data_IF_239450024151
#
_entry.id   IF_239450024151
#
_cell.length_a   1.000
_cell.length_b   1.000
_cell.length_c   1.000
_cell.angle_alpha   90.00
_cell.angle_beta   90.00
_cell.angle_gamma   90.00
#
_symmetry.space_group_name_H-M   'P 1'
#
loop_
_entity.id
_entity.type
_entity.pdbx_description
1 polymer ?
#
# COMPACT_ATOMS: atom_id res chain seq x y z
N UNK A 1 -13.48 33.22 -9.27
CA UNK A 1 -12.34 32.71 -8.55
C UNK A 1 -11.46 32.10 -9.50
N UNK A 2 -10.16 32.45 -9.29
CA UNK A 2 -8.95 32.11 -10.27
C UNK A 2 -7.91 30.78 -9.67
N UNK A 3 -8.67 29.48 -9.63
CA UNK A 3 -7.96 28.37 -8.91
C UNK A 3 -6.44 28.91 -9.71
N UNK A 4 -5.76 29.17 -8.59
CA UNK A 4 -4.27 28.98 -8.25
C UNK A 4 -3.58 27.38 -8.50
N UNK A 5 -2.91 27.01 -9.41
CA UNK A 5 -2.06 26.13 -9.65
C UNK A 5 -1.46 25.27 -8.40
N UNK A 6 -1.75 23.90 -8.15
CA UNK A 6 -1.15 23.26 -7.04
C UNK A 6 -0.22 23.73 -6.90
N UNK A 7 0.37 24.37 -5.52
CA UNK A 7 2.12 24.28 -5.22
C UNK A 7 2.49 23.45 -4.80
N UNK A 8 3.89 22.45 -4.26
CA UNK A 8 4.21 22.20 -3.51
C UNK A 8 4.41 23.41 -2.28
N UNK A 9 4.76 22.55 -1.11
CA UNK A 9 4.51 22.54 0.77
C UNK A 9 6.11 24.01 0.91
N UNK A 10 6.93 24.19 -0.53
CA UNK A 10 8.26 25.00 -0.67
C UNK A 10 7.10 26.11 -1.98
N UNK A 11 6.01 26.11 -2.63
CA UNK A 11 5.88 27.14 -3.53
C UNK A 11 6.12 27.00 -4.90
N UNK A 12 6.61 25.70 -4.87
CA UNK A 12 6.96 25.44 -6.48
C UNK A 12 5.84 25.00 -6.89
N UNK A 13 5.42 25.63 -8.27
CA UNK A 13 4.84 25.07 -9.03
C UNK A 13 4.56 23.72 -9.62
N UNK A 14 3.24 22.73 -8.76
CA UNK A 14 3.26 21.28 -10.04
C UNK A 14 2.60 21.69 -11.21
N UNK A 15 3.59 21.29 -12.34
CA UNK A 15 3.67 21.54 -13.67
C UNK A 15 4.34 20.25 -13.81
N UNK A 16 4.19 20.15 -15.55
CA UNK A 16 4.42 18.66 -16.15
C UNK A 16 5.74 18.79 -16.30
N UNK A 17 7.00 19.40 -15.82
CA UNK A 17 7.94 19.48 -15.76
C UNK A 17 8.25 18.75 -14.34
N UNK A 18 7.81 19.70 -13.24
CA UNK A 18 7.51 18.87 -12.25
C UNK A 18 7.41 17.41 -11.74
N UNK A 19 6.18 16.75 -12.40
CA UNK A 19 5.49 15.61 -12.61
C UNK A 19 6.89 14.53 -13.28
N UNK A 20 7.77 14.72 -14.78
CA UNK A 20 8.53 14.28 -15.12
C UNK A 20 9.78 14.26 -14.32
N UNK A 21 10.13 15.32 -14.00
CA UNK A 21 11.54 15.20 -12.56
C UNK A 21 11.44 14.41 -11.57
N UNK A 22 9.96 14.36 -11.10
CA UNK A 22 10.06 13.71 -10.20
C UNK A 22 10.22 11.81 -10.15
N UNK A 23 9.23 11.84 -11.43
CA UNK A 23 9.43 10.14 -11.95
C UNK A 23 11.05 10.07 -12.54
N UNK A 24 11.33 10.84 -12.70
CA UNK A 24 12.80 10.16 -13.38
C UNK A 24 13.54 10.12 -12.40
N UNK A 25 13.52 11.36 -11.35
CA UNK A 25 14.14 10.50 -9.75
C UNK A 25 13.70 10.01 -8.98
N UNK A 26 12.81 9.40 -8.97
CA UNK A 26 12.08 8.39 -8.36
C UNK A 26 12.81 7.19 -9.03
N UNK A 27 13.14 6.88 -10.39
CA UNK A 27 14.00 5.81 -11.23
C UNK A 27 14.86 5.56 -11.20
N UNK A 28 15.27 7.02 -11.21
CA UNK A 28 16.98 6.85 -11.08
C UNK A 28 17.39 6.63 -9.78
N UNK A 29 16.61 6.92 -8.40
CA UNK A 29 16.95 6.69 -7.25
C UNK A 29 16.93 4.73 -6.85
N UNK A 30 16.39 4.59 -8.11
CA UNK A 30 15.86 3.13 -8.03
C UNK A 30 15.09 2.48 -6.52
N UNK A 31 14.19 3.80 -6.04
CA UNK A 31 13.39 3.48 -5.22
C UNK A 31 12.45 2.21 -5.30
N UNK A 32 11.84 1.65 -4.03
CA UNK A 32 11.48 0.68 -4.07
C UNK A 32 10.13 1.22 -5.10
N UNK A 33 9.94 -0.23 -5.71
CA UNK A 33 8.88 -0.38 -6.65
C UNK A 33 8.95 0.47 -7.96
N UNK A 34 9.86 1.42 -8.25
CA UNK A 34 10.40 2.12 -9.24
C UNK A 34 10.34 1.57 -10.76
N UNK A 35 10.79 -0.49 -10.58
CA UNK A 35 10.68 -0.55 -12.06
C UNK A 35 9.55 -1.20 -12.72
N UNK A 36 8.27 -0.39 -12.00
CA UNK A 36 7.22 -0.69 -12.94
C UNK A 36 7.05 0.73 -13.53
N UNK A 37 7.81 1.84 -13.63
CA UNK A 37 8.02 2.67 -14.27
C UNK A 37 9.27 2.74 -15.43
N UNK A 38 9.93 1.83 -14.90
CA UNK A 38 11.00 1.51 -16.36
C UNK A 38 10.73 0.08 -17.00
N UNK A 39 9.94 -0.85 -16.59
CA UNK A 39 9.26 -1.91 -17.43
C UNK A 39 8.44 -1.61 -18.35
N UNK A 40 7.63 -0.30 -18.11
CA UNK A 40 6.08 -0.27 -18.81
C UNK A 40 5.96 1.35 -19.55
N UNK A 41 6.88 2.58 -19.16
CA UNK A 41 7.14 3.32 -19.60
C UNK A 41 8.71 3.37 -20.40
N UNK A 42 8.44 3.60 -21.77
CA UNK A 42 9.24 3.86 -22.52
C UNK A 42 9.83 5.56 -22.73
N UNK A 43 8.55 6.35 -22.58
CA UNK A 43 9.12 7.92 -22.48
C UNK A 43 7.73 8.72 -22.18
N UNK A 44 8.38 9.75 -21.34
CA UNK A 44 7.76 10.99 -20.93
C UNK A 44 7.85 12.52 -21.48
N UNK A 45 6.90 12.81 -22.52
CA UNK A 45 7.02 14.09 -22.82
C UNK A 45 6.05 14.99 -22.14
N UNK A 46 7.12 16.50 -21.98
CA UNK A 46 5.83 17.66 -21.49
C UNK A 46 5.72 18.36 -22.79
N UNK A 47 4.74 18.41 -23.27
CA UNK A 47 4.86 19.36 -24.76
C UNK A 47 4.25 20.94 -24.29
N UNK A 48 3.77 21.08 -22.99
CA UNK A 48 3.46 22.39 -22.34
C UNK A 48 3.61 21.97 -20.62
N UNK A 49 3.06 23.10 -20.12
CA UNK A 49 3.32 23.16 -18.48
C UNK A 49 2.58 22.63 -18.25
N UNK A 50 0.67 22.02 -18.31
CA UNK A 50 -0.16 21.25 -17.90
C UNK A 50 -0.29 20.26 -18.64
N UNK A 51 0.41 19.79 -19.78
CA UNK A 51 0.43 18.46 -20.51
C UNK A 51 1.20 17.61 -19.83
N UNK A 52 1.26 16.56 -19.77
CA UNK A 52 2.18 15.08 -19.21
C UNK A 52 1.96 14.06 -20.48
N UNK A 53 2.48 13.35 -21.46
CA UNK A 53 2.71 12.57 -22.05
C UNK A 53 3.16 11.18 -22.07
N UNK A 54 2.67 10.03 -21.82
CA UNK A 54 3.38 8.94 -21.00
C UNK A 54 3.28 8.00 -22.66
N UNK A 55 4.49 7.78 -22.68
CA UNK A 55 4.61 6.23 -24.07
C UNK A 55 4.84 4.45 -23.57
N UNK A 56 3.69 3.91 -23.45
CA UNK A 56 4.08 3.00 -22.71
C UNK A 56 4.77 1.64 -23.64
N UNK A 57 5.12 0.73 -23.20
CA UNK A 57 5.79 -0.28 -24.31
C UNK A 57 4.68 -1.41 -24.66
N UNK A 58 3.83 -1.67 -24.15
CA UNK A 58 2.62 -1.96 -24.15
C UNK A 58 0.89 -1.45 -23.36
N UNK A 59 -0.29 -1.96 -24.27
CA UNK A 59 -1.51 -1.64 -23.82
C UNK A 59 -1.86 -1.73 -22.35
N UNK A 60 -2.35 -1.06 -21.12
CA UNK A 60 -2.23 -1.10 -19.92
C UNK A 60 -3.37 -0.31 -19.25
N UNK A 61 -3.98 -1.19 -19.11
CA UNK A 61 -5.74 -0.37 -18.71
C UNK A 61 -5.17 0.08 -17.45
N UNK A 62 -4.96 -0.48 -16.32
CA UNK A 62 -4.86 -0.07 -14.80
C UNK A 62 -3.32 1.51 -14.78
N UNK A 63 -2.82 1.41 -15.40
CA UNK A 63 -2.03 2.52 -15.70
C UNK A 63 -2.40 4.03 -15.33
N UNK A 64 -3.60 4.45 -15.25
CA UNK A 64 -4.04 5.61 -14.21
C UNK A 64 -3.76 5.73 -13.12
N UNK A 65 -4.21 3.68 -12.41
CA UNK A 65 -3.95 3.42 -11.01
C UNK A 65 -2.39 3.64 -10.24
N UNK A 66 -1.55 3.37 -11.21
CA UNK A 66 0.11 3.88 -10.72
C UNK A 66 -0.05 5.35 -10.43
N UNK A 67 -0.48 6.00 -11.35
CA UNK A 67 -0.59 7.51 -11.10
C UNK A 67 -1.26 7.83 -9.41
N UNK A 68 -2.19 7.03 -9.20
CA UNK A 68 -2.81 7.41 -8.33
C UNK A 68 -2.30 6.76 -6.78
N UNK A 69 -0.99 6.42 -7.16
CA UNK A 69 -0.46 5.13 -6.04
C UNK A 69 0.56 5.89 -5.39
N UNK A 70 1.19 5.49 -4.55
CA UNK A 70 3.14 5.64 -3.81
C UNK A 70 3.64 6.16 -5.17
N UNK A 71 3.99 5.57 -6.14
CA UNK A 71 4.85 5.72 -7.60
C UNK A 71 4.14 6.86 -8.11
N UNK A 72 3.09 7.30 -8.06
CA UNK A 72 2.37 8.52 -8.85
C UNK A 72 2.86 9.83 -8.01
N UNK A 73 3.19 9.81 -6.58
CA UNK A 73 3.56 10.77 -5.64
C UNK A 73 4.58 11.83 -6.49
N UNK A 74 4.23 13.31 -6.45
CA UNK A 74 5.01 14.07 -6.96
C UNK A 74 5.80 15.18 -5.65
N UNK A 75 7.35 15.38 -6.18
CA UNK A 75 7.88 15.96 -4.92
C UNK A 75 8.55 16.72 -5.58
N UNK A 76 8.55 18.25 -5.09
CA UNK A 76 9.29 19.43 -5.20
C UNK A 76 11.08 18.87 -5.46
N UNK A 77 11.79 19.66 -6.35
CA UNK A 77 12.84 19.37 -6.50
C UNK A 77 13.91 19.76 -5.32
N UNK A 78 13.30 20.70 -5.00
CA UNK A 78 14.35 21.07 -3.48
C UNK A 78 14.17 19.82 -2.45
N UNK A 79 13.40 19.13 -2.62
CA UNK A 79 13.36 17.82 -1.40
C UNK A 79 14.85 17.03 -1.79
N UNK A 80 15.61 16.89 -2.63
CA UNK A 80 16.85 17.14 -2.83
C UNK A 80 18.26 17.55 -2.35
N UNK A 81 17.95 19.17 -2.01
CA UNK A 81 18.71 20.14 -2.04
C UNK A 81 19.76 20.13 -0.91
N UNK A 82 19.38 19.42 -0.29
CA UNK A 82 20.64 19.42 1.20
C UNK A 82 21.55 18.21 0.89
N UNK A 83 21.50 17.06 -0.03
CA UNK A 83 21.97 15.46 0.03
C UNK A 83 21.18 14.48 1.26
N UNK A 84 20.26 15.02 1.56
CA UNK A 84 19.24 14.05 2.24
C UNK A 84 17.76 14.51 1.54
N UNK A 85 17.07 13.33 1.48
CA UNK A 85 15.74 13.81 1.03
C UNK A 85 14.77 14.10 2.15
N UNK A 86 14.53 15.03 1.81
CA UNK A 86 13.27 15.93 2.75
C UNK A 86 11.74 15.82 2.01
N UNK A 87 11.00 15.13 2.61
CA UNK A 87 9.05 15.23 1.59
C UNK A 87 8.80 16.58 1.71
N UNK A 88 8.96 17.34 0.63
CA UNK A 88 8.37 18.31 -0.19
C UNK A 88 7.28 18.21 -1.30
N UNK A 89 6.01 18.25 -0.81
CA UNK A 89 4.90 17.56 -1.68
C UNK A 89 4.05 19.05 -1.79
N UNK A 90 3.02 18.08 -2.33
CA UNK A 90 1.34 19.47 -3.21
C UNK A 90 0.53 18.66 -2.08
N UNK A 91 0.88 17.89 -0.71
CA UNK A 91 -0.29 17.54 -0.24
C UNK A 91 -0.78 18.64 0.92
N UNK A 92 -2.00 18.20 1.45
CA UNK A 92 -2.19 19.16 2.95
C UNK A 92 -1.75 19.42 3.94
N UNK A 93 -0.55 18.92 4.27
CA UNK A 93 0.37 18.83 5.50
C UNK A 93 1.78 19.32 4.72
N UNK A 94 2.20 19.35 6.13
CA UNK A 94 3.87 19.78 5.77
C UNK A 94 4.57 19.32 7.03
N UNK A 95 5.72 19.13 6.21
CA UNK A 95 6.83 17.65 7.35
C UNK A 95 7.08 18.97 8.34
N UNK A 96 7.01 19.22 9.46
CA UNK A 96 7.51 20.03 10.22
C UNK A 96 8.58 19.38 11.53
N UNK A 97 8.60 18.67 11.62
CA UNK A 97 9.32 17.54 12.53
C UNK A 97 9.74 16.10 12.29
N UNK A 98 10.77 15.58 12.28
CA UNK A 98 11.11 14.05 11.92
C UNK A 98 11.99 13.55 12.78
N UNK A 99 11.67 13.03 13.68
CA UNK A 99 12.40 12.69 14.92
C UNK A 99 12.32 10.69 15.09
N UNK A 100 13.27 10.24 14.33
CA UNK A 100 13.52 8.81 14.38
C UNK A 100 13.28 8.08 15.27
N UNK A 101 12.06 7.06 15.64
CA UNK A 101 11.75 6.67 16.70
C UNK A 101 10.96 7.50 18.11
N UNK A 102 10.82 8.29 17.56
CA UNK A 102 10.33 9.20 18.27
C UNK A 102 8.98 9.78 18.07
N UNK A 103 8.96 10.64 16.94
CA UNK A 103 7.86 10.99 16.10
C UNK A 103 8.17 11.94 14.65
N UNK A 104 6.84 11.76 13.87
CA UNK A 104 6.66 12.32 12.83
C UNK A 104 5.27 13.40 12.92
N UNK A 105 5.58 15.07 12.75
CA UNK A 105 4.61 16.25 12.63
C UNK A 105 4.49 16.61 12.14
N UNK A 106 3.26 17.08 11.14
CA UNK A 106 3.14 17.62 10.42
C UNK A 106 2.32 18.95 10.80
N UNK A 107 2.25 19.92 9.68
CA UNK A 107 1.47 21.11 10.09
C UNK A 107 0.79 21.68 8.87
N UNK A 108 -0.52 22.01 8.56
CA UNK A 108 -1.89 21.89 7.58
C UNK A 108 -0.88 23.27 6.77
N UNK A 109 -1.60 23.28 5.80
CA UNK A 109 -1.17 24.16 4.73
C UNK A 109 -2.14 25.49 4.18
N UNK A 110 -2.19 26.45 4.70
CA UNK A 110 -3.07 27.42 4.70
C UNK A 110 -3.47 27.68 3.12
N UNK A 111 -2.48 27.43 2.48
CA UNK A 111 -2.61 27.50 1.23
C UNK A 111 -2.63 26.37 0.08
N UNK A 112 -3.17 25.07 0.87
CA UNK A 112 -3.33 24.00 0.01
C UNK A 112 -4.70 24.51 -1.11
N UNK A 113 -4.11 23.75 -2.01
CA UNK A 113 -5.62 23.91 -3.61
C UNK A 113 -6.62 23.51 -2.89
N UNK A 114 -6.76 22.67 -2.43
CA UNK A 114 -8.25 22.29 -2.01
C UNK A 114 -8.92 22.61 -0.71
N UNK A 115 -8.36 23.68 -0.12
CA UNK A 115 -8.73 24.51 1.18
C UNK A 115 -8.10 24.20 2.28
N UNK A 116 -7.85 24.69 3.19
CA UNK A 116 -7.07 24.32 4.65
C UNK A 116 -7.65 23.24 5.51
N UNK A 117 -7.10 21.99 5.97
CA UNK A 117 -7.08 21.40 6.26
C UNK A 117 -7.46 21.72 7.54
N UNK A 118 -9.00 20.60 7.98
CA UNK A 118 -9.71 20.97 9.65
C UNK A 118 -9.18 20.93 10.99
N UNK A 119 -7.61 20.10 10.65
CA UNK A 119 -6.85 19.80 11.79
C UNK A 119 -5.54 20.62 11.91
N UNK A 120 -5.11 20.87 13.31
CA UNK A 120 -3.70 21.91 13.18
C UNK A 120 -2.94 21.39 13.61
N UNK A 121 -2.95 19.83 13.39
CA UNK A 121 -1.69 19.29 13.40
C UNK A 121 -1.56 18.05 13.08
N UNK A 122 -1.03 17.07 12.54
CA UNK A 122 -0.84 15.63 12.35
C UNK A 122 0.59 15.24 13.39
N UNK A 123 0.49 13.95 14.34
CA UNK A 123 1.36 13.36 14.61
C UNK A 123 1.58 12.20 15.26
N UNK A 124 2.28 11.91 14.76
CA UNK A 124 2.49 10.23 14.71
C UNK A 124 3.57 9.87 15.32
N UNK A 125 3.34 8.73 16.38
CA UNK A 125 4.41 8.58 17.56
C UNK A 125 4.66 7.02 17.25
N UNK A 126 5.99 6.54 17.58
CA UNK A 126 5.67 4.71 17.93
C UNK A 126 5.27 4.34 19.05
N UNK A 127 4.73 3.25 18.74
CA UNK A 127 4.06 2.10 19.97
C UNK A 127 4.37 0.69 20.03
N UNK A 128 4.57 0.35 21.32
CA UNK A 128 5.00 -1.09 21.62
C UNK A 128 4.54 -2.16 20.85
N UNK A 129 3.70 -2.08 19.86
CA UNK A 129 2.61 -2.97 19.74
C UNK A 129 1.01 -2.80 19.21
N UNK A 130 0.42 -3.93 19.41
CA UNK A 130 -1.08 -3.66 19.15
C UNK A 130 -1.91 -3.75 20.51
N UNK A 131 -1.11 -4.30 21.73
CA UNK A 131 -1.88 -4.13 22.91
C UNK A 131 -1.55 -2.53 23.58
N UNK A 132 -0.17 -2.25 23.15
CA UNK A 132 0.18 -0.61 23.92
C UNK A 132 -0.56 0.05 22.89
N UNK A 133 -0.88 0.00 21.31
CA UNK A 133 -1.81 1.33 20.80
C UNK A 133 -3.46 1.10 21.20
N UNK A 134 -3.58 0.23 21.86
CA UNK A 134 -4.91 0.13 22.48
C UNK A 134 -5.13 0.39 23.91
N UNK A 135 -4.43 0.44 24.60
CA UNK A 135 -4.02 1.19 25.80
C UNK A 135 -3.45 2.69 25.45
N UNK A 136 -3.25 3.08 24.85
CA UNK A 136 -3.06 4.44 24.51
C UNK A 136 -4.05 5.23 23.59
N UNK A 137 -5.09 4.83 23.17
CA UNK A 137 -6.24 5.17 22.82
C UNK A 137 -6.98 5.12 23.88
N UNK A 138 -7.52 4.05 24.63
CA UNK A 138 -8.34 4.37 25.93
C UNK A 138 -7.51 5.30 26.69
N UNK A 139 -6.75 5.80 26.79
CA UNK A 139 -6.13 6.43 27.87
C UNK A 139 -6.35 8.32 27.06
N UNK A 140 -6.71 7.94 26.08
CA UNK A 140 -6.77 9.71 25.06
C UNK A 140 -5.08 9.80 25.30
N UNK A 141 -4.05 9.00 24.26
CA UNK A 141 -2.77 9.48 24.54
C UNK A 141 -2.81 9.57 22.52
N UNK A 142 -3.86 8.83 22.39
CA UNK A 142 -3.79 8.49 20.54
C UNK A 142 -5.25 8.74 20.25
N UNK A 143 -5.56 9.30 19.22
CA UNK A 143 -6.82 9.88 18.63
C UNK A 143 -6.88 8.97 17.78
N UNK A 144 -6.29 8.19 17.20
CA UNK A 144 -5.98 6.82 16.33
C UNK A 144 -5.15 5.94 16.10
N UNK A 145 -5.52 4.72 16.13
CA UNK A 145 -4.81 3.36 16.39
C UNK A 145 -4.96 2.71 14.98
N UNK A 146 -3.86 2.20 14.50
CA UNK A 146 -3.94 1.02 13.51
C UNK A 146 -3.73 -0.64 14.04
N UNK A 147 -4.51 -0.73 14.77
CA UNK A 147 -4.15 -2.35 15.58
C UNK A 147 -4.72 -3.71 14.88
N UNK A 148 -3.37 -4.40 14.30
CA UNK A 148 -2.96 -5.21 13.70
C UNK A 148 -2.67 -6.82 14.35
N UNK A 149 -2.91 -7.32 13.73
CA UNK A 149 -1.99 -9.30 14.01
C UNK A 149 -1.92 -9.62 15.14
N UNK A 150 -3.41 -8.77 16.11
CA UNK A 150 -3.51 -9.66 17.24
C UNK A 150 -5.13 -9.52 17.73
N UNK A 151 -5.43 -10.22 18.00
CA UNK A 151 -7.16 -10.68 17.61
C UNK A 151 -7.83 -10.65 18.63
N UNK A 152 -6.60 -11.10 19.76
CA UNK A 152 -7.45 -10.78 21.22
C UNK A 152 -7.26 -9.38 21.47
N UNK A 153 -6.44 -8.24 21.36
CA UNK A 153 -6.91 -6.83 21.56
C UNK A 153 -7.44 -5.86 20.68
N UNK A 154 -8.12 -6.86 19.30
CA UNK A 154 -8.81 -6.44 18.04
C UNK A 154 -10.19 -6.66 18.66
N UNK A 155 -10.17 -7.64 19.15
CA UNK A 155 -11.41 -7.80 19.69
C UNK A 155 -11.76 -6.89 21.20
N UNK A 156 -10.91 -6.82 21.61
CA UNK A 156 -11.34 -6.12 22.84
C UNK A 156 -11.70 -4.75 22.38
N UNK A 157 -10.20 -3.81 21.43
CA UNK A 157 -10.59 -2.90 20.73
C UNK A 157 -12.03 -2.22 20.35
N UNK A 158 -12.47 -3.25 19.67
CA UNK A 158 -14.09 -3.85 18.81
C UNK A 158 -14.73 -3.32 20.36
N UNK A 159 -14.93 -4.22 21.08
CA UNK A 159 -15.89 -4.41 22.41
C UNK A 159 -15.96 -3.38 22.84
N UNK A 160 -14.54 -2.48 23.01
CA UNK A 160 -14.31 -1.31 23.66
C UNK A 160 -15.41 -0.12 23.11
N UNK A 161 -15.76 -0.11 21.71
CA UNK A 161 -16.66 0.85 21.25
C UNK A 161 -16.38 2.03 20.81
N UNK A 162 -15.37 2.52 20.06
CA UNK A 162 -14.92 3.13 20.04
C UNK A 162 -15.51 3.48 18.32
N UNK A 163 -16.07 5.38 18.44
CA UNK A 163 -16.47 5.72 17.30
C UNK A 163 -15.28 5.95 16.19
N UNK A 164 -16.56 5.55 14.94
CA UNK A 164 -15.21 5.64 13.94
C UNK A 164 -14.09 4.55 13.78
N UNK A 165 -14.94 3.50 14.24
CA UNK A 165 -14.19 2.16 13.75
C UNK A 165 -14.26 1.70 12.48
N UNK A 166 -13.06 1.06 11.82
CA UNK A 166 -13.11 0.85 10.41
C UNK A 166 -12.75 -0.62 10.50
N UNK A 167 -12.96 -1.51 9.63
CA UNK A 167 -12.54 -3.06 9.52
C UNK A 167 -12.09 -2.63 7.92
N UNK A 168 -10.80 -2.82 7.77
CA UNK A 168 -10.16 -3.06 6.59
C UNK A 168 -9.40 -4.43 6.23
N UNK A 169 -10.29 -5.37 5.38
CA UNK A 169 -9.76 -6.36 4.71
C UNK A 169 -8.96 -5.72 4.18
N UNK A 170 -7.47 -6.43 4.83
CA UNK A 170 -6.31 -6.47 4.22
C UNK A 170 -5.82 -7.65 3.45
N UNK A 171 -5.06 -7.82 2.08
CA UNK A 171 -4.45 -8.97 1.29
C UNK A 171 -3.68 -9.70 2.28
N UNK A 172 -4.50 -11.19 1.88
CA UNK A 172 -4.09 -12.00 3.07
C UNK A 172 -3.38 -12.73 2.71
N UNK A 173 -2.47 -13.83 3.24
CA UNK A 173 -1.49 -14.20 3.23
C UNK A 173 -1.19 -15.38 1.40
N UNK A 174 0.10 -15.07 0.80
CA UNK A 174 0.25 -15.66 -0.21
C UNK A 174 1.09 -16.86 -0.03
N UNK A 175 0.64 -17.75 -0.73
CA UNK A 175 1.92 -18.91 -0.87
C UNK A 175 2.42 -18.85 -2.01
N UNK A 176 3.42 -19.04 -1.75
CA UNK A 176 4.40 -18.72 -3.10
C UNK A 176 5.53 -20.19 -3.68
N UNK A 177 4.85 -20.77 -4.67
CA UNK A 177 5.39 -22.00 -5.60
C UNK A 177 6.17 -21.66 -6.26
N UNK A 178 7.56 -21.46 -6.25
CA UNK A 178 8.53 -21.82 -7.25
C UNK A 178 8.96 -23.19 -8.10
N UNK A 179 7.85 -22.34 -9.95
CA UNK A 179 7.51 -23.17 -10.54
C UNK A 179 8.80 -22.99 -11.55
N UNK A 180 9.95 -22.84 -11.54
CA UNK A 180 11.03 -22.87 -12.51
C UNK A 180 11.26 -23.79 -12.84
N UNK A 181 11.72 -24.13 -13.94
CA UNK A 181 12.17 -25.44 -14.88
C UNK A 181 13.50 -26.35 -14.07
N UNK A 182 13.43 -27.44 -13.42
CA UNK A 182 14.20 -28.10 -12.69
C UNK A 182 13.76 -28.17 -11.69
N UNK A 183 12.64 -27.65 -11.11
CA UNK A 183 12.32 -27.36 -9.30
C UNK A 183 11.10 -28.19 -9.31
N UNK A 184 10.52 -29.03 -8.53
CA UNK A 184 9.25 -29.66 -8.05
C UNK A 184 8.13 -28.85 -8.38
N UNK A 185 7.75 -27.60 -7.81
CA UNK A 185 6.87 -26.77 -8.40
C UNK A 185 6.93 -26.90 -10.18
N UNK A 186 7.83 -26.83 -11.08
CA UNK A 186 7.29 -27.08 -12.40
C UNK A 186 6.66 -27.63 -12.61
N UNK A 187 5.99 -28.95 -12.29
CA UNK A 187 5.26 -30.01 -12.48
C UNK A 187 3.76 -29.25 -12.09
N UNK A 188 2.83 -29.08 -12.85
CA UNK A 188 1.21 -28.40 -12.53
C UNK A 188 0.86 -29.29 -10.84
N UNK A 189 1.16 -30.36 -11.12
CA UNK A 189 0.47 -31.62 -10.13
C UNK A 189 1.07 -31.20 -8.67
N UNK A 190 2.08 -31.09 -9.15
CA UNK A 190 2.60 -30.65 -7.38
C UNK A 190 2.18 -29.51 -6.85
N UNK A 191 1.87 -28.64 -7.81
CA UNK A 191 0.92 -26.91 -7.60
C UNK A 191 -0.48 -27.30 -7.02
N UNK A 192 -1.14 -27.73 -7.89
CA UNK A 192 -2.62 -28.73 -7.50
C UNK A 192 -2.48 -29.29 -6.42
N UNK A 193 -1.28 -30.25 -6.03
CA UNK A 193 -1.70 -31.25 -4.34
C UNK A 193 -1.18 -30.54 -3.64
N UNK A 194 -0.39 -29.04 -3.55
CA UNK A 194 0.04 -27.62 -2.83
C UNK A 194 -1.41 -27.58 -2.39
N UNK A 195 -2.42 -26.81 -3.25
CA UNK A 195 -3.59 -26.25 -3.25
C UNK A 195 -4.77 -26.86 -2.37
N UNK A 196 -4.68 -28.25 -2.58
CA UNK A 196 -5.71 -29.35 -1.86
C UNK A 196 -5.35 -29.83 -0.73
N UNK A 197 -3.66 -29.62 -0.18
CA UNK A 197 -3.17 -30.10 0.92
C UNK A 197 -3.11 -28.81 2.14
N UNK A 198 -3.63 -27.63 1.12
CA UNK A 198 -4.09 -26.57 2.56
C UNK A 198 -5.15 -26.61 3.04
N UNK A 199 -5.45 -25.92 4.63
CA UNK A 199 -6.71 -25.57 4.87
C UNK A 199 -6.61 -24.36 5.12
N UNK A 200 -7.49 -23.46 4.91
CA UNK A 200 -7.06 -21.99 4.96
C UNK A 200 -7.97 -22.08 6.43
N UNK A 201 -9.12 -22.87 6.73
CA UNK A 201 -10.27 -22.83 7.26
C UNK A 201 -8.92 -23.07 9.10
N UNK A 202 -8.83 -24.01 9.02
CA UNK A 202 -7.64 -24.56 9.74
C UNK A 202 -6.54 -23.49 10.20
N UNK A 203 -5.95 -22.86 9.49
CA UNK A 203 -5.01 -21.63 9.83
C UNK A 203 -5.86 -20.33 9.69
N UNK A 204 -6.82 -20.31 9.75
CA UNK A 204 -7.49 -19.04 10.54
C UNK A 204 -8.12 -19.27 11.81
N UNK A 205 -8.50 -20.56 12.27
CA UNK A 205 -9.16 -20.41 13.35
C UNK A 205 -7.64 -20.89 14.26
N UNK A 206 -6.48 -21.39 13.63
CA UNK A 206 -5.05 -21.31 14.72
C UNK A 206 -4.42 -20.09 14.82
N UNK A 207 -4.30 -19.68 13.56
CA UNK A 207 -3.63 -18.52 13.82
C UNK A 207 -4.38 -17.16 14.03
N UNK A 208 -5.53 -16.58 13.56
CA UNK A 208 -6.10 -15.56 13.78
C UNK A 208 -7.66 -15.94 14.37
N UNK A 209 -7.72 -17.01 15.69
CA UNK A 209 -8.90 -17.29 16.42
C UNK A 209 -10.01 -16.93 15.58
N UNK A 210 -10.24 -17.04 13.86
CA UNK A 210 -11.25 -17.71 13.02
C UNK A 210 -11.87 -16.05 12.80
N UNK A 211 -11.10 -15.05 13.07
CA UNK A 211 -11.00 -13.48 12.65
C UNK A 211 -11.31 -13.06 11.77
N UNK A 212 -9.94 -14.09 10.70
CA UNK A 212 -10.01 -13.80 9.21
C UNK A 212 -11.06 -14.13 8.75
N UNK A 213 -10.70 -13.99 6.94
CA UNK A 213 -11.35 -14.52 5.95
C UNK A 213 -10.75 -15.86 5.32
N UNK A 214 -11.18 -16.84 5.41
CA UNK A 214 -10.49 -18.18 5.09
C UNK A 214 -10.54 -18.00 3.42
N UNK A 215 -9.56 -17.67 3.06
CA UNK A 215 -9.50 -17.86 1.57
C UNK A 215 -8.94 -18.64 0.51
N UNK A 216 -9.48 -19.60 -0.68
CA UNK A 216 -8.76 -20.21 -1.19
C UNK A 216 -8.32 -19.24 -2.83
N UNK A 217 -8.58 -18.28 -2.66
CA UNK A 217 -8.15 -17.57 -3.99
C UNK A 217 -7.26 -16.05 -3.62
N UNK A 218 -6.45 -15.58 -4.74
CA UNK A 218 -5.98 -14.62 -4.50
C UNK A 218 -6.67 -13.18 -4.75
N UNK A 219 -7.88 -13.20 -5.26
CA UNK A 219 -8.47 -11.72 -4.92
C UNK A 219 -10.05 -12.21 -4.18
N UNK A 220 -10.69 -11.38 -3.33
CA UNK A 220 -11.74 -11.90 -2.44
C UNK A 220 -12.40 -11.94 -3.24
N UNK A 221 -13.77 -12.27 -2.68
CA UNK A 221 -15.20 -12.32 -3.63
C UNK A 221 -15.89 -11.31 -4.12
N UNK A 222 -15.50 -10.12 -3.59
CA UNK A 222 -16.10 -8.88 -3.76
C UNK A 222 -15.30 -8.08 -4.70
N UNK A 223 -14.22 -8.74 -5.21
CA UNK A 223 -13.73 -8.01 -6.60
C UNK A 223 -14.09 -8.33 -8.05
N UNK A 224 -14.56 -7.40 -8.98
CA UNK A 224 -14.74 -8.01 -9.76
C UNK A 224 -13.91 -8.62 -10.83
N UNK A 225 -12.75 -8.66 -10.47
CA UNK A 225 -11.49 -10.11 -11.40
C UNK A 225 -11.88 -10.92 -10.70
N UNK A 226 -13.12 -11.69 -9.89
CA UNK A 226 -12.95 -13.08 -9.33
C UNK A 226 -13.34 -13.79 -10.83
N UNK A 227 -12.46 -14.76 -11.22
CA UNK A 227 -12.39 -15.90 -11.75
C UNK A 227 -12.06 -17.22 -11.43
N UNK A 228 -11.45 -17.70 -10.73
CA UNK A 228 -11.04 -18.62 -10.13
C UNK A 228 -11.76 -19.80 -9.58
N UNK A 229 -12.13 -20.85 -9.43
CA UNK A 229 -12.98 -21.73 -8.94
C UNK A 229 -12.25 -21.61 -7.01
N UNK A 230 -13.03 -22.15 -6.36
CA UNK A 230 -12.38 -22.08 -4.70
C UNK A 230 -11.77 -23.72 -4.82
N UNK A 231 -10.47 -23.97 -4.64
CA UNK A 231 -9.79 -24.68 -4.23
C UNK A 231 -9.86 -25.11 -2.92
N UNK A 232 -10.89 -25.93 -2.49
CA UNK A 232 -10.88 -26.25 -0.83
C UNK A 232 -9.81 -27.75 -0.88
N UNK A 233 -9.71 -27.82 0.75
CA UNK A 233 -8.89 -29.17 0.88
C UNK A 233 -9.46 -30.50 0.76
N UNK A 234 -8.70 -31.05 -0.05
CA UNK A 234 -8.64 -32.32 -0.79
C UNK A 234 -7.45 -33.30 -0.61
N UNK A 235 -7.13 -34.14 1.25
CA UNK A 235 -6.09 -34.78 0.82
C UNK A 235 -6.06 -35.60 0.50
N UNK A 236 -6.80 -36.62 0.32
CA UNK A 236 -6.73 -37.83 -0.85
C UNK A 236 -6.31 -37.20 -2.53
N UNK A 237 -6.81 -36.26 -2.88
CA UNK A 237 -6.56 -36.13 -4.20
C UNK A 237 -5.44 -35.67 -4.12
N UNK A 238 -4.72 -34.52 -3.32
CA UNK A 238 -3.35 -34.39 -3.18
C UNK A 238 -2.19 -35.31 -2.98
N UNK A 239 -2.56 -36.42 -2.47
CA UNK A 239 -1.72 -37.51 -2.10
C UNK A 239 -1.54 -38.28 -3.70
N UNK A 240 -3.31 -38.16 -3.81
CA UNK A 240 -2.97 -38.68 -5.73
C UNK A 240 -1.80 -38.09 -6.58
N UNK A 241 -2.22 -36.95 -6.78
CA UNK A 241 -1.54 -35.68 -7.59
C UNK A 241 0.12 -35.94 -7.40
N UNK A 242 0.39 -35.95 -5.87
CA UNK A 242 2.10 -35.90 -5.89
C UNK A 242 2.64 -37.35 -5.83
N UNK A 243 1.86 -38.55 -6.24
CA UNK A 243 2.39 -39.64 -6.11
C UNK A 243 2.41 -40.17 -8.26
N UNK A 244 1.49 -38.93 -9.14
CA UNK A 244 1.23 -38.98 -10.59
C UNK A 244 2.76 -37.79 -11.18
N UNK A 245 2.80 -37.34 -10.24
CA UNK A 245 3.38 -36.03 -10.03
C UNK A 245 5.13 -36.84 -10.54
#
# INVERSE_FOLDING_TARGET
MTTARPGTSDGVPVDADAVKWSIDRFVAARADVSQVWANSVTSIATPDAKTVTFTLNAPWNDFPVLLAMGPGMVVSKNSEADGKFTPIGAGPFTLTRFAPNEEIVLSPREDYWNGRPNLDKLRFVPTNGARGQFESLQSGQLDMAYILRDEATIRDAVNAGFSGYLDIQGLGALGMINAREGRPGADVRVRQAVAYGVDPQAINQRANDGLGIAASTLVPDSSAGRRAPRAWRRPDKAKQLLAEA
#
